data_IF_057484704923
#
_entry.id   IF_057484704923
#
_cell.length_a   1.000
_cell.length_b   1.000
_cell.length_c   1.000
_cell.angle_alpha   90.00
_cell.angle_beta   90.00
_cell.angle_gamma   90.00
#
_symmetry.space_group_name_H-M   'P 1'
#
loop_
_entity.id
_entity.type
_entity.pdbx_description
1 polymer ?
#
# COMPACT_ATOMS: atom_id res chain seq x y z
N UNK A 1 15.13 17.63 0.46
CA UNK A 1 14.73 16.28 1.93
C UNK A 1 13.85 17.66 2.51
N UNK A 2 13.16 17.23 2.96
CA UNK A 2 11.91 18.43 3.09
C UNK A 2 12.03 19.03 4.89
N UNK A 3 12.02 19.96 5.10
CA UNK A 3 12.10 21.23 5.86
C UNK A 3 10.93 20.20 7.53
N UNK A 4 9.61 19.33 6.70
CA UNK A 4 8.93 18.98 7.39
C UNK A 4 9.15 17.77 8.38
N UNK A 5 10.23 17.22 8.00
CA UNK A 5 10.78 16.01 8.80
C UNK A 5 11.66 16.03 10.41
N UNK A 6 12.47 17.56 10.06
CA UNK A 6 13.63 17.93 11.16
C UNK A 6 13.06 18.11 12.09
N UNK A 7 11.57 19.19 12.14
CA UNK A 7 11.15 19.07 13.91
C UNK A 7 10.61 17.53 14.89
N UNK A 8 9.99 16.50 13.96
CA UNK A 8 9.67 15.59 13.99
C UNK A 8 10.61 14.70 14.61
N UNK A 9 11.46 14.79 14.17
CA UNK A 9 12.87 13.82 14.59
C UNK A 9 13.57 14.73 15.54
N UNK A 10 13.54 15.86 15.90
CA UNK A 10 14.10 16.30 17.11
C UNK A 10 13.20 15.87 18.45
N UNK A 11 11.67 16.50 18.01
CA UNK A 11 10.93 15.47 19.12
C UNK A 11 10.94 13.94 19.52
N UNK A 12 11.59 13.21 18.31
CA UNK A 12 11.82 11.63 18.68
C UNK A 12 12.82 11.79 19.83
N UNK A 13 14.00 12.67 18.90
CA UNK A 13 15.50 12.47 20.26
C UNK A 13 15.05 13.14 20.92
N UNK A 14 14.46 13.71 21.91
CA UNK A 14 13.86 14.48 22.76
C UNK A 14 13.26 13.30 24.09
N UNK A 15 12.05 12.37 22.99
CA UNK A 15 11.67 11.32 23.74
C UNK A 15 12.52 10.14 23.84
N UNK A 16 13.48 9.61 23.43
CA UNK A 16 14.50 8.81 23.47
C UNK A 16 15.61 9.42 24.35
N UNK A 17 16.01 10.41 24.53
CA UNK A 17 16.37 11.19 25.67
C UNK A 17 15.93 10.43 27.16
N UNK A 18 14.72 11.45 27.38
CA UNK A 18 13.56 10.64 28.11
C UNK A 18 13.69 9.39 28.61
N UNK A 19 13.62 8.23 27.89
CA UNK A 19 13.66 6.72 27.65
C UNK A 19 14.82 6.33 28.53
N UNK A 20 16.65 6.89 28.11
CA UNK A 20 17.19 6.68 28.02
C UNK A 20 17.21 7.16 30.46
N UNK A 21 16.90 8.27 30.66
CA UNK A 21 17.29 9.03 31.61
C UNK A 21 16.14 8.38 32.93
N UNK A 22 15.31 7.27 32.16
CA UNK A 22 14.48 6.93 33.40
C UNK A 22 14.86 5.32 33.26
N UNK A 23 15.64 4.89 32.16
CA UNK A 23 15.97 3.85 32.54
C UNK A 23 15.33 2.70 31.52
N UNK A 24 14.34 3.11 30.90
CA UNK A 24 13.26 2.48 30.36
C UNK A 24 13.70 1.65 28.38
N UNK A 25 15.06 2.61 28.48
CA UNK A 25 15.44 2.28 27.01
C UNK A 25 16.14 0.18 27.11
N UNK A 26 15.78 -0.35 28.10
CA UNK A 26 16.12 -1.75 28.20
C UNK A 26 14.66 -2.15 28.43
N UNK A 27 13.53 -2.00 28.59
CA UNK A 27 12.43 -2.73 28.03
C UNK A 27 11.86 -2.76 26.59
N UNK A 28 12.03 -4.06 26.51
CA UNK A 28 12.15 -4.48 24.54
C UNK A 28 10.63 -4.11 24.15
N UNK A 29 10.03 -3.69 24.68
CA UNK A 29 8.34 -2.59 23.67
C UNK A 29 8.89 -1.82 23.19
N UNK A 30 9.92 -0.89 24.65
CA UNK A 30 9.70 0.54 24.51
C UNK A 30 10.85 0.95 23.27
N UNK A 31 12.11 -0.21 23.38
CA UNK A 31 12.55 -0.10 21.92
C UNK A 31 12.62 -0.75 20.87
N UNK A 32 11.78 -1.43 20.37
CA UNK A 32 10.82 -2.07 19.27
C UNK A 32 9.97 -0.61 18.87
N UNK A 33 9.82 0.24 19.73
CA UNK A 33 8.78 1.34 19.40
C UNK A 33 9.87 2.83 19.24
N UNK A 34 10.75 2.52 19.64
CA UNK A 34 12.11 3.47 19.10
C UNK A 34 12.64 3.46 17.77
N UNK A 35 12.81 2.10 17.36
CA UNK A 35 13.87 1.46 16.06
C UNK A 35 12.28 1.57 15.56
N UNK A 36 11.01 1.40 15.43
CA UNK A 36 9.90 1.93 14.28
C UNK A 36 10.23 3.52 14.27
N UNK A 37 10.26 4.46 15.25
CA UNK A 37 10.55 5.76 14.92
C UNK A 37 11.88 6.01 14.36
N UNK A 38 13.09 5.48 14.43
CA UNK A 38 13.95 5.61 13.37
C UNK A 38 13.90 5.77 12.49
N UNK A 39 13.56 4.02 11.96
CA UNK A 39 13.34 4.18 10.28
C UNK A 39 12.23 4.91 9.80
N UNK A 40 11.07 5.57 10.46
CA UNK A 40 10.14 6.22 10.07
C UNK A 40 10.87 7.87 9.42
N UNK A 41 11.67 8.47 10.49
CA UNK A 41 12.83 9.22 10.15
C UNK A 41 13.81 9.43 8.94
N UNK A 42 14.03 8.21 8.49
CA UNK A 42 15.40 7.72 7.67
C UNK A 42 16.61 7.51 8.38
N UNK A 43 16.36 7.57 10.11
CA UNK A 43 17.30 6.83 10.58
C UNK A 43 17.89 5.92 10.86
N UNK A 44 18.43 5.10 9.68
CA UNK A 44 18.27 3.37 9.95
C UNK A 44 19.30 2.95 10.70
N UNK A 45 20.79 3.83 10.61
CA UNK A 45 21.88 3.56 11.29
C UNK A 45 20.97 3.15 12.86
N UNK A 46 20.85 4.12 13.37
CA UNK A 46 20.33 4.58 15.10
C UNK A 46 19.26 2.85 15.51
N UNK A 47 18.19 2.71 14.20
CA UNK A 47 17.40 1.67 14.54
C UNK A 47 17.87 0.37 14.53
N UNK A 48 19.08 0.35 13.15
CA UNK A 48 19.75 -1.00 13.52
C UNK A 48 21.02 -0.82 14.81
N UNK A 49 21.07 0.21 15.28
CA UNK A 49 22.31 -0.21 16.45
C UNK A 49 21.45 -0.41 17.88
N UNK A 50 20.27 0.47 17.92
CA UNK A 50 19.20 -0.02 18.83
C UNK A 50 18.69 -1.47 18.85
N UNK A 51 18.48 -1.94 18.07
CA UNK A 51 17.87 -3.62 17.90
C UNK A 51 19.03 -4.64 17.69
N UNK A 52 20.70 -3.94 17.82
CA UNK A 52 21.65 -5.14 17.55
C UNK A 52 22.10 -5.10 19.22
N UNK A 53 21.62 -3.69 19.89
CA UNK A 53 21.86 -3.71 21.78
C UNK A 53 20.52 -4.76 21.90
N UNK A 54 19.91 -4.83 22.02
CA UNK A 54 18.58 -6.21 22.15
C UNK A 54 19.54 -7.41 22.85
N UNK A 55 18.98 -7.77 23.89
CA UNK A 55 19.87 -8.74 24.74
C UNK A 55 18.68 -9.95 24.21
N UNK A 56 17.87 -9.82 23.77
CA UNK A 56 16.87 -10.81 23.10
C UNK A 56 16.20 -10.45 21.91
N UNK A 57 16.63 -10.65 20.88
CA UNK A 57 15.31 -10.14 19.77
C UNK A 57 14.75 -11.87 19.35
N UNK A 58 13.09 -11.23 20.02
CA UNK A 58 12.06 -11.58 19.52
C UNK A 58 11.61 -11.51 18.42
N UNK A 59 10.34 -12.89 17.93
CA UNK A 59 9.63 -12.34 16.61
C UNK A 59 9.02 -10.80 16.58
N UNK A 60 8.30 -10.58 17.68
CA UNK A 60 8.33 -9.00 17.61
C UNK A 60 9.04 -8.13 17.38
N UNK A 61 10.29 -8.26 17.88
CA UNK A 61 11.45 -6.60 17.07
C UNK A 61 11.60 -7.25 15.81
N UNK A 62 11.54 -8.23 15.62
CA UNK A 62 12.39 -8.63 14.00
C UNK A 62 11.21 -8.02 13.42
N UNK A 63 9.35 -8.64 13.48
CA UNK A 63 8.76 -8.18 12.45
C UNK A 63 8.44 -7.12 12.54
N UNK A 64 8.49 -6.09 13.86
CA UNK A 64 8.56 -4.35 13.63
C UNK A 64 9.48 -3.80 12.49
N UNK A 65 11.04 -4.36 12.90
CA UNK A 65 11.99 -3.71 12.07
C UNK A 65 11.59 -4.19 10.74
N UNK A 66 11.15 -5.65 10.22
CA UNK A 66 10.95 -5.86 9.16
C UNK A 66 9.67 -4.41 8.38
N UNK A 67 8.74 -4.58 9.06
CA UNK A 67 7.49 -4.15 8.27
C UNK A 67 7.49 -2.72 8.68
N UNK A 68 8.33 -1.96 9.25
CA UNK A 68 8.95 -0.58 9.27
C UNK A 68 9.56 -0.33 8.10
N UNK A 69 10.89 -1.26 8.00
CA UNK A 69 11.52 -0.98 6.36
C UNK A 69 10.64 -1.44 5.16
N UNK A 70 9.49 -1.99 5.30
CA UNK A 70 8.09 -1.74 4.04
C UNK A 70 8.06 -0.75 3.26
N UNK A 71 7.25 -0.67 4.99
CA UNK A 71 6.55 1.22 5.19
C UNK A 71 6.95 1.83 4.42
N UNK A 72 8.38 2.66 4.83
CA UNK A 72 9.68 3.21 4.54
C UNK A 72 10.33 3.01 3.27
N UNK A 73 9.64 1.90 2.37
CA UNK A 73 10.49 1.64 0.94
C UNK A 73 11.47 1.55 0.48
N UNK A 74 12.20 0.76 2.02
CA UNK A 74 13.08 0.00 2.16
C UNK A 74 12.97 -1.61 2.00
N UNK A 75 12.63 -2.00 1.16
CA UNK A 75 11.84 -2.92 0.39
C UNK A 75 13.81 -4.27 0.57
N UNK A 76 14.52 -3.83 -0.15
CA UNK A 76 15.75 -4.63 -0.37
C UNK A 76 15.92 -4.79 1.04
N UNK A 77 16.36 -3.92 2.24
CA UNK A 77 16.92 -4.06 3.40
C UNK A 77 15.99 -4.50 4.52
N UNK A 78 14.39 -4.85 4.21
CA UNK A 78 13.35 -5.57 4.81
C UNK A 78 13.63 -7.30 4.42
N UNK A 79 13.67 -7.95 3.39
CA UNK A 79 14.55 -9.18 2.51
C UNK A 79 15.98 -9.65 3.22
N UNK A 80 16.43 -8.37 3.70
CA UNK A 80 18.34 -9.05 4.06
C UNK A 80 18.02 -9.57 5.73
N UNK A 81 17.10 -8.61 6.16
CA UNK A 81 16.21 -8.40 7.43
C UNK A 81 15.88 -9.98 7.76
N UNK A 82 14.78 -10.43 6.76
CA UNK A 82 13.71 -11.77 7.16
C UNK A 82 15.09 -12.96 6.92
N UNK A 83 16.37 -12.44 6.07
CA UNK A 83 16.84 -13.80 5.92
C UNK A 83 17.85 -13.83 6.76
N UNK A 84 18.13 -12.58 7.61
CA UNK A 84 19.20 -12.63 9.22
C UNK A 84 18.35 -13.31 10.30
N UNK A 85 16.70 -12.97 10.66
CA UNK A 85 16.25 -13.74 11.01
C UNK A 85 16.24 -15.16 10.85
N UNK A 86 16.57 -15.94 9.79
CA UNK A 86 16.15 -16.79 9.23
C UNK A 86 17.77 -17.82 9.70
N UNK A 87 18.69 -17.25 9.82
CA UNK A 87 19.89 -17.35 9.72
C UNK A 87 20.49 -18.00 11.45
N UNK A 88 19.04 -16.66 12.09
CA UNK A 88 19.02 -16.91 13.52
C UNK A 88 18.71 -17.69 14.43
N UNK A 89 17.92 -18.86 13.35
CA UNK A 89 17.32 -19.87 13.75
C UNK A 89 15.94 -19.48 14.50
N UNK A 90 15.32 -18.32 14.17
CA UNK A 90 14.07 -18.04 14.33
C UNK A 90 13.16 -18.04 13.65
N UNK A 91 11.98 -18.44 14.07
CA UNK A 91 10.63 -18.80 13.14
C UNK A 91 9.59 -17.42 12.71
N UNK A 92 10.05 -17.86 11.18
CA UNK A 92 8.82 -16.77 10.92
C UNK A 92 7.41 -16.86 11.15
N UNK A 93 6.72 -16.02 11.50
CA UNK A 93 5.24 -16.25 11.71
C UNK A 93 4.33 -15.48 10.23
N UNK A 94 3.09 -15.27 10.49
CA UNK A 94 2.60 -14.46 9.68
C UNK A 94 2.40 -13.29 9.04
N UNK A 95 2.99 -12.60 10.37
CA UNK A 95 3.22 -11.18 10.23
C UNK A 95 4.62 -11.30 9.40
N UNK A 96 5.70 -11.72 10.01
CA UNK A 96 6.79 -11.80 8.78
C UNK A 96 6.91 -12.07 7.13
N UNK A 97 6.21 -13.31 7.12
CA UNK A 97 5.89 -13.68 6.08
C UNK A 97 5.26 -12.92 4.98
N UNK A 98 3.97 -12.03 5.44
CA UNK A 98 3.20 -10.77 4.84
C UNK A 98 4.33 -9.83 4.65
N UNK A 99 5.39 -9.21 5.49
CA UNK A 99 6.11 -8.40 5.56
C UNK A 99 7.20 -8.67 4.08
N UNK A 100 7.72 -10.04 4.11
CA UNK A 100 9.06 -10.22 3.00
C UNK A 100 7.93 -10.49 1.75
N UNK A 101 6.84 -10.50 1.73
CA UNK A 101 5.84 -11.11 0.59
C UNK A 101 5.54 -9.25 -0.09
N UNK A 102 5.30 -8.61 1.15
CA UNK A 102 4.70 -6.95 0.24
C UNK A 102 6.60 -6.52 -0.03
N UNK A 103 7.34 -7.24 0.68
CA UNK A 103 8.80 -6.33 0.09
C UNK A 103 9.54 -7.04 -1.48
N UNK A 104 8.70 -8.59 -1.55
CA UNK A 104 8.93 -8.65 -3.19
C UNK A 104 8.48 -8.24 -4.07
N UNK A 105 7.00 -7.87 -3.92
CA UNK A 105 5.86 -6.95 -4.60
C UNK A 105 6.28 -5.57 -4.49
N UNK A 106 6.88 -4.91 -4.02
CA UNK A 106 7.72 -3.54 -3.69
C UNK A 106 9.01 -3.60 -4.90
N UNK A 107 9.99 -4.58 -4.77
CA UNK A 107 10.98 -4.97 -5.71
C UNK A 107 10.97 -5.53 -7.17
N UNK A 108 9.74 -5.70 -6.86
CA UNK A 108 9.13 -7.03 -8.48
C UNK A 108 10.26 -8.23 -8.45
N UNK A 109 10.57 -8.85 -6.81
CA UNK A 109 11.50 -10.09 -7.27
C UNK A 109 10.35 -11.24 -7.14
N UNK A 110 10.12 -12.18 -7.65
CA UNK A 110 9.41 -12.74 -8.14
C UNK A 110 9.48 -14.31 -7.55
N UNK A 111 10.26 -14.96 -8.12
CA UNK A 111 11.34 -15.74 -7.41
C UNK A 111 11.57 -15.85 -5.94
N UNK A 112 11.97 -15.01 -5.43
CA UNK A 112 12.23 -14.41 -3.86
C UNK A 112 10.82 -14.96 -3.17
N UNK A 113 9.57 -14.62 -3.80
CA UNK A 113 8.03 -14.10 -3.33
C UNK A 113 7.82 -15.91 -3.31
N UNK A 114 8.20 -16.46 -4.44
CA UNK A 114 7.77 -18.10 -4.08
C UNK A 114 8.40 -18.56 -3.30
N UNK A 115 10.02 -18.31 -3.18
CA UNK A 115 10.43 -19.23 -1.93
C UNK A 115 9.89 -19.00 -0.56
N UNK A 116 9.62 -17.38 -0.63
CA UNK A 116 8.84 -17.06 0.54
C UNK A 116 7.74 -17.44 1.02
N UNK A 117 7.23 -17.94 0.24
CA UNK A 117 5.78 -18.53 0.43
C UNK A 117 5.82 -19.37 0.56
N UNK A 118 7.04 -20.60 0.04
CA UNK A 118 7.51 -21.63 -0.12
C UNK A 118 7.97 -22.04 1.26
N UNK A 119 8.36 -21.10 2.37
CA UNK A 119 8.71 -21.19 3.92
C UNK A 119 7.29 -21.46 4.50
N UNK A 120 6.54 -20.33 4.01
CA UNK A 120 4.95 -20.12 4.91
C UNK A 120 4.00 -21.66 4.63
N UNK A 121 4.36 -22.14 3.88
CA UNK A 121 4.09 -23.72 3.62
C UNK A 121 4.60 -25.12 4.67
N UNK A 122 6.16 -24.57 4.52
CA UNK A 122 6.86 -25.24 5.46
C UNK A 122 6.36 -25.18 6.96
N UNK A 123 6.67 -24.00 7.27
CA UNK A 123 5.88 -23.66 8.92
C UNK A 123 4.22 -23.82 8.87
N UNK A 124 3.34 -24.06 8.07
CA UNK A 124 1.89 -24.40 8.10
C UNK A 124 1.25 -23.05 8.13
N UNK A 125 1.66 -21.72 8.34
CA UNK A 125 1.07 -20.48 8.09
C UNK A 125 0.31 -20.25 7.00
N UNK A 126 0.54 -20.78 5.61
CA UNK A 126 0.01 -20.97 3.84
C UNK A 126 -1.69 -20.33 4.14
N UNK A 127 -2.10 -21.56 5.04
CA UNK A 127 -3.75 -21.15 5.13
C UNK A 127 -4.45 -20.22 5.49
N UNK A 128 -3.29 -19.12 6.24
CA UNK A 128 -4.07 -17.82 6.87
C UNK A 128 -4.37 -16.49 5.77
N UNK A 129 -5.58 -16.57 5.62
CA UNK A 129 -6.32 -15.33 4.42
C UNK A 129 -5.36 -14.35 4.90
N UNK A 130 -4.31 -13.62 5.13
CA UNK A 130 -3.35 -12.47 5.21
C UNK A 130 -2.25 -12.73 4.45
N UNK A 131 -2.12 -14.01 4.77
CA UNK A 131 -0.69 -14.64 4.30
C UNK A 131 -1.11 -14.73 2.44
N UNK A 132 -2.01 -15.06 1.96
CA UNK A 132 -2.74 -15.44 1.01
C UNK A 132 -2.84 -14.48 0.02
N UNK A 133 -3.74 -13.32 1.02
CA UNK A 133 -3.33 -11.91 0.25
C UNK A 133 -2.16 -11.12 -0.25
N UNK A 134 -1.16 -11.16 0.84
CA UNK A 134 -0.06 -11.11 0.80
C UNK A 134 0.74 -11.29 -0.59
N UNK A 135 0.52 -13.25 -0.59
CA UNK A 135 1.05 -13.65 -1.86
C UNK A 135 0.43 -12.96 -3.39
N UNK A 136 -0.50 -13.05 -3.24
CA UNK A 136 -1.82 -12.67 -4.52
C UNK A 136 -1.11 -10.96 -5.00
N UNK A 137 -1.10 -10.23 -3.55
CA UNK A 137 -0.45 -8.83 -3.92
C UNK A 137 0.78 -8.78 -4.74
N UNK A 138 1.69 -9.78 -4.01
CA UNK A 138 2.99 -10.04 -4.64
C UNK A 138 2.90 -10.58 -6.24
N UNK A 139 2.23 -11.26 -6.80
CA UNK A 139 2.24 -11.72 -8.11
C UNK A 139 1.24 -10.64 -8.90
N UNK A 140 0.70 -9.78 -8.35
CA UNK A 140 0.50 -8.86 -8.91
C UNK A 140 1.26 -7.73 -9.16
N UNK A 141 1.95 -7.23 -8.08
CA UNK A 141 3.01 -6.38 -8.19
C UNK A 141 4.05 -6.69 -9.10
N UNK A 142 4.25 -7.86 -9.10
CA UNK A 142 5.33 -8.32 -10.57
C UNK A 142 5.01 -8.43 -11.45
N UNK A 143 3.41 -7.97 -12.00
CA UNK A 143 3.12 -8.04 -13.50
C UNK A 143 2.36 -9.46 -13.67
N UNK A 144 2.76 -10.50 -12.61
CA UNK A 144 2.13 -11.88 -13.06
C UNK A 144 0.32 -11.70 -12.69
N UNK A 145 -0.40 -10.85 -13.14
CA UNK A 145 -1.82 -11.00 -13.08
C UNK A 145 -2.88 -12.35 -13.27
N UNK A 146 -1.66 -13.53 -14.12
CA UNK A 146 -2.51 -14.68 -14.54
C UNK A 146 -2.47 -15.73 -13.96
N UNK A 147 -1.54 -15.48 -13.10
CA UNK A 147 -0.98 -16.43 -11.59
C UNK A 147 -1.92 -15.98 -10.81
N UNK A 148 -1.65 -14.88 -10.42
CA UNK A 148 -2.73 -14.23 -8.86
C UNK A 148 -4.16 -14.57 -9.56
N UNK A 149 -4.39 -14.18 -11.00
CA UNK A 149 -6.18 -15.14 -10.87
C UNK A 149 -6.29 -16.32 -10.70
N UNK A 150 -5.06 -16.84 -11.58
CA UNK A 150 -5.34 -18.75 -10.59
C UNK A 150 -5.69 -18.77 -9.24
N UNK A 151 -4.37 -18.23 -8.73
CA UNK A 151 -4.52 -18.55 -7.21
C UNK A 151 -6.18 -17.79 -6.77
N UNK A 152 -6.12 -16.84 -6.94
CA UNK A 152 -7.68 -16.12 -6.22
C UNK A 152 -8.95 -16.87 -6.90
N UNK A 153 -8.78 -17.72 -7.48
CA UNK A 153 -10.22 -18.22 -8.06
C UNK A 153 -9.41 -20.00 -6.77
N UNK A 154 -8.64 -20.53 -6.83
CA UNK A 154 -8.43 -21.22 -6.22
C UNK A 154 -8.19 -21.02 -4.40
N UNK A 155 -8.57 -19.80 -3.60
CA UNK A 155 -8.47 -19.71 -2.52
C UNK A 155 -10.00 -20.18 -2.14
N UNK A 156 -9.91 -20.98 -0.96
CA UNK A 156 -10.72 -21.38 0.00
C UNK A 156 -11.74 -20.50 0.40
N UNK A 157 -11.16 -19.46 1.05
CA UNK A 157 -11.88 -18.80 1.50
C UNK A 157 -11.96 -17.02 0.90
N UNK A 158 -12.14 -15.82 0.23
CA UNK A 158 -11.92 -14.80 -0.21
C UNK A 158 -13.16 -14.04 0.64
N UNK A 159 -12.02 -12.91 1.25
CA UNK A 159 -12.62 -11.77 1.84
C UNK A 159 -11.98 -10.74 0.65
N UNK A 160 -13.01 -9.47 1.43
CA UNK A 160 -13.17 -7.97 0.86
C UNK A 160 -11.94 -7.45 0.16
N UNK A 161 -10.69 -7.71 1.04
CA UNK A 161 -9.36 -7.76 0.81
C UNK A 161 -8.67 -8.25 -0.50
N UNK A 162 -8.92 -9.91 -0.91
CA UNK A 162 -8.27 -10.26 -1.92
C UNK A 162 -9.78 -9.67 -3.45
N UNK A 163 -10.45 -9.45 -3.12
CA UNK A 163 -11.01 -8.91 -4.53
C UNK A 163 -10.28 -7.71 -4.62
N UNK A 164 -9.84 -6.48 -3.45
CA UNK A 164 -9.52 -5.57 -3.76
C UNK A 164 -8.07 -5.70 -4.21
N UNK A 165 -7.51 -6.38 -3.93
CA UNK A 165 -6.36 -6.36 -4.44
C UNK A 165 -5.97 -7.31 -5.71
N UNK A 166 -6.71 -8.02 -6.44
CA UNK A 166 -7.56 -8.23 -7.91
C UNK A 166 -7.53 -7.12 -8.63
N UNK A 167 -8.65 -6.24 -7.82
CA UNK A 167 -9.32 -5.08 -9.39
C UNK A 167 -7.98 -3.87 -9.28
N UNK A 168 -7.36 -3.65 -7.82
CA UNK A 168 -6.35 -2.52 -8.10
C UNK A 168 -5.14 -3.41 -9.25
N UNK A 169 -5.12 -4.47 -8.98
CA UNK A 169 -4.24 -5.35 -9.41
C UNK A 169 -3.82 -4.98 -10.67
N UNK A 170 -5.57 -5.63 -11.58
CA UNK A 170 -5.71 -5.22 -12.95
C UNK A 170 -5.73 -3.73 -13.36
N UNK A 171 -6.32 -3.00 -12.14
CA UNK A 171 -5.83 -1.57 -12.75
C UNK A 171 -4.57 -0.57 -13.02
N UNK A 172 -3.66 -1.59 -12.42
CA UNK A 172 -2.30 -0.72 -12.46
C UNK A 172 -1.97 -1.60 -13.39
N UNK A 173 -1.78 -3.30 -13.92
CA UNK A 173 -1.45 -3.43 -14.78
C UNK A 173 -2.38 -3.18 -16.34
N UNK A 174 -3.06 -1.69 -16.19
CA UNK A 174 -3.95 -1.77 -17.17
C UNK A 174 -5.01 -2.74 -17.85
N UNK A 175 -5.21 -3.65 -17.64
CA UNK A 175 -6.72 -4.42 -17.24
C UNK A 175 -7.62 -4.22 -16.88
N UNK A 176 -8.02 -2.83 -17.72
CA UNK A 176 -9.62 -2.34 -16.87
C UNK A 176 -10.58 -3.42 -16.90
N UNK A 177 -10.80 -4.10 -18.81
CA UNK A 177 -12.02 -4.59 -18.69
C UNK A 177 -11.88 -5.92 -17.39
N UNK A 178 -10.94 -6.84 -17.31
CA UNK A 178 -10.55 -7.35 -16.17
C UNK A 178 -10.80 -7.12 -14.98
N UNK A 179 -10.36 -5.59 -14.24
CA UNK A 179 -10.72 -4.71 -13.10
C UNK A 179 -12.73 -4.37 -13.18
N UNK A 180 -13.25 -3.92 -14.37
CA UNK A 180 -14.70 -3.66 -14.09
C UNK A 180 -15.50 -5.21 -14.00
N UNK A 181 -15.60 -6.34 -15.01
CA UNK A 181 -15.53 -7.40 -14.81
C UNK A 181 -15.20 -8.03 -13.17
N UNK A 182 -14.55 -8.01 -12.78
CA UNK A 182 -14.06 -8.75 -11.32
C UNK A 182 -14.93 -7.68 -10.54
N UNK A 183 -14.84 -6.15 -10.80
CA UNK A 183 -15.97 -5.55 -9.66
C UNK A 183 -17.12 -6.15 -9.67
N UNK A 184 -17.79 -5.98 -10.81
CA UNK A 184 -19.05 -6.89 -11.25
C UNK A 184 -19.44 -8.37 -10.32
N UNK A 185 -18.62 -8.67 -10.42
CA UNK A 185 -18.46 -9.78 -10.12
C UNK A 185 -18.78 -9.87 -8.55
N UNK A 186 -17.57 -9.31 -7.99
CA UNK A 186 -17.70 -9.10 -6.17
C UNK A 186 -18.91 -8.65 -5.96
N UNK A 187 -19.97 -7.23 -6.60
CA UNK A 187 -21.48 -7.26 -6.38
C UNK A 187 -22.66 -8.64 -6.45
N UNK A 188 -22.03 -9.00 -7.34
CA UNK A 188 -23.12 -10.61 -8.16
C UNK A 188 -22.92 -11.88 -6.78
N UNK A 189 -21.99 -11.71 -6.06
CA UNK A 189 -21.37 -12.78 -5.03
C UNK A 189 -21.71 -12.09 -3.73
N UNK A 190 -22.45 -11.64 -3.60
CA UNK A 190 -22.93 -10.58 -2.53
C UNK A 190 -21.67 -9.58 -1.55
N UNK A 191 -20.55 -9.71 -2.12
CA UNK A 191 -19.56 -8.87 -1.46
C UNK A 191 -19.79 -7.67 -1.61
N UNK A 192 -20.15 -6.87 -0.79
CA UNK A 192 -20.21 -5.36 -0.79
C UNK A 192 -18.69 -4.44 -1.03
N UNK A 193 -18.85 -3.71 -1.60
CA UNK A 193 -17.77 -3.02 -2.64
C UNK A 193 -17.66 -1.68 -0.95
N UNK A 194 -16.58 -1.22 -1.10
CA UNK A 194 -15.72 -0.21 -0.44
C UNK A 194 -15.55 0.82 -0.91
N UNK A 195 -14.82 2.55 -0.52
CA UNK A 195 -13.96 3.12 -1.19
C UNK A 195 -12.97 2.59 -1.92
N UNK A 196 -12.19 1.70 -1.25
CA UNK A 196 -10.89 1.56 -2.10
C UNK A 196 -11.18 0.61 -2.96
N UNK A 197 -12.08 -0.54 -3.22
CA UNK A 197 -12.46 -0.76 -4.20
C UNK A 197 -13.25 -0.27 -5.51
N UNK A 198 -14.03 1.22 -4.99
CA UNK A 198 -13.82 2.11 -5.88
C UNK A 198 -13.03 2.60 -6.63
N UNK A 199 -12.12 3.48 -5.68
CA UNK A 199 -10.65 3.69 -6.30
C UNK A 199 -10.23 2.92 -7.12
N UNK A 200 -9.83 1.30 -6.96
CA UNK A 200 -9.79 0.41 -8.19
C UNK A 200 -10.20 0.78 -9.34
N UNK A 201 -11.53 0.93 -9.53
CA UNK A 201 -12.67 0.88 -10.43
C UNK A 201 -12.17 2.34 -11.22
N UNK A 202 -11.82 3.58 -10.55
CA UNK A 202 -11.32 4.53 -11.09
C UNK A 202 -10.59 4.86 -11.37
N UNK A 203 -9.71 3.78 -11.12
CA UNK A 203 -7.94 4.19 -11.14
C UNK A 203 -7.83 3.23 -13.03
N UNK A 204 -8.98 2.37 -12.45
CA UNK A 204 -8.92 1.74 -14.05
C UNK A 204 -9.57 2.12 -15.12
N UNK A 205 -10.84 3.04 -14.80
CA UNK A 205 -11.00 3.92 -15.94
C UNK A 205 -10.11 5.55 -16.26
N UNK A 206 -9.75 5.86 -15.22
CA UNK A 206 -8.54 7.03 -16.01
C UNK A 206 -7.38 6.16 -16.81
N UNK A 207 -7.20 5.00 -16.28
CA UNK A 207 -6.18 4.51 -17.57
C UNK A 207 -6.46 4.51 -18.61
N UNK A 208 -8.11 3.90 -18.70
CA UNK A 208 -8.33 3.61 -20.21
C UNK A 208 -8.91 4.52 -20.86
N UNK A 209 -8.98 5.95 -19.96
CA UNK A 209 -9.88 7.14 -20.46
C UNK A 209 -11.68 7.02 -20.61
N UNK A 210 -11.82 5.94 -19.64
CA UNK A 210 -13.42 5.29 -19.42
C UNK A 210 -14.02 7.11 -18.76
N UNK A 211 -14.72 8.14 -19.52
CA UNK A 211 -14.65 9.22 -19.10
C UNK A 211 -16.15 9.06 -18.17
N UNK A 212 -17.14 8.35 -19.18
CA UNK A 212 -18.85 7.82 -18.25
C UNK A 212 -19.42 6.96 -17.64
N UNK A 213 -18.10 5.98 -17.32
CA UNK A 213 -18.14 4.91 -16.33
C UNK A 213 -17.81 5.72 -15.34
N UNK A 214 -16.15 6.14 -15.37
CA UNK A 214 -15.89 7.26 -14.60
C UNK A 214 -16.90 7.90 -13.43
N UNK A 215 -17.65 8.59 -14.67
CA UNK A 215 -18.88 9.34 -13.81
C UNK A 215 -19.44 8.85 -13.19
N UNK A 216 -20.72 7.78 -13.86
CA UNK A 216 -21.01 6.88 -13.52
C UNK A 216 -21.01 6.38 -11.75
N UNK A 217 -19.51 5.57 -11.62
CA UNK A 217 -19.56 5.20 -10.56
C UNK A 217 -18.84 5.97 -9.67
N UNK A 218 -18.06 7.64 -9.67
CA UNK A 218 -18.41 8.20 -8.79
C UNK A 218 -19.78 9.08 -8.20
N UNK A 219 -20.66 9.26 -9.27
CA UNK A 219 -21.78 9.88 -8.76
C UNK A 219 -22.68 8.59 -8.15
N UNK A 220 -22.26 7.26 -8.57
CA UNK A 220 -23.33 6.26 -7.30
C UNK A 220 -22.14 6.56 -6.05
N UNK A 221 -20.73 6.70 -5.91
CA UNK A 221 -20.36 6.67 -4.82
C UNK A 221 -20.91 8.35 -3.89
N UNK A 222 -21.11 8.88 -4.08
CA UNK A 222 -21.18 10.55 -4.11
C UNK A 222 -22.83 10.51 -3.42
N UNK A 223 -23.37 9.94 -4.28
CA UNK A 223 -25.61 10.32 -4.32
C UNK A 223 -25.22 8.60 -2.72
N UNK A 224 -24.61 7.77 -3.08
CA UNK A 224 -25.31 6.36 -1.94
C UNK A 224 -25.54 6.74 -0.80
N UNK A 225 -25.27 8.19 -0.16
CA UNK A 225 -24.64 8.04 1.12
C UNK A 225 -24.50 7.40 2.14
N UNK A 226 -23.80 6.09 1.80
CA UNK A 226 -23.26 4.80 2.19
C UNK A 226 -22.02 5.35 2.91
N UNK A 227 -21.70 5.13 4.22
CA UNK A 227 -20.39 5.66 5.09
C UNK A 227 -18.99 4.54 4.30
N UNK A 228 -19.66 3.62 4.22
CA UNK A 228 -18.60 2.51 3.31
C UNK A 228 -17.81 3.18 1.36
N UNK A 229 -18.66 4.03 1.26
CA UNK A 229 -18.49 4.20 -0.12
C UNK A 229 -18.36 5.89 -0.39
N UNK A 230 -18.56 6.65 0.59
CA UNK A 230 -17.78 7.59 0.75
C UNK A 230 -16.64 8.31 -0.27
N UNK A 231 -16.61 9.14 -1.23
CA UNK A 231 -15.89 9.73 -1.90
C UNK A 231 -14.70 10.36 -1.11
N UNK A 232 -13.40 10.15 -1.04
CA UNK A 232 -12.44 10.80 -0.63
C UNK A 232 -11.41 11.26 -1.32
N UNK A 233 -10.42 12.20 -0.99
CA UNK A 233 -9.12 13.26 -1.81
C UNK A 233 -8.81 12.18 -2.76
N UNK A 234 -8.18 10.69 -2.68
CA UNK A 234 -8.19 9.96 -3.67
C UNK A 234 -9.00 10.17 -4.80
N UNK A 235 -10.20 9.25 -4.22
CA UNK A 235 -11.24 9.49 -5.56
C UNK A 235 -11.37 10.70 -6.51
N UNK A 236 -11.28 11.87 -6.00
CA UNK A 236 -11.31 12.84 -6.63
C UNK A 236 -9.64 13.44 -7.51
N UNK A 237 -8.96 12.63 -7.06
CA UNK A 237 -8.15 12.71 -7.53
C UNK A 237 -7.57 11.91 -9.04
N UNK A 238 -8.28 10.39 -8.88
CA UNK A 238 -8.41 9.69 -9.92
C UNK A 238 -9.32 10.68 -10.72
N UNK A 239 -10.52 11.35 -10.44
CA UNK A 239 -11.33 12.04 -11.18
C UNK A 239 -10.85 13.19 -12.17
N UNK A 240 -10.19 13.94 -11.49
CA UNK A 240 -9.07 14.90 -12.24
C UNK A 240 -7.86 14.16 -12.93
N UNK A 241 -7.40 13.02 -12.96
CA UNK A 241 -6.70 12.60 -13.35
C UNK A 241 -6.84 11.71 -14.75
N UNK A 242 -8.45 11.18 -14.70
CA UNK A 242 -9.30 10.64 -15.92
C UNK A 242 -9.34 11.77 -16.72
N UNK A 243 -10.33 12.82 -16.03
CA UNK A 243 -10.50 14.22 -17.16
C UNK A 243 -8.92 14.38 -17.83
N UNK A 244 -8.12 14.90 -17.24
CA UNK A 244 -7.01 15.52 -17.93
C UNK A 244 -6.53 14.54 -18.37
N UNK A 245 -5.97 13.19 -18.45
CA UNK A 245 -5.46 12.36 -19.39
C UNK A 245 -6.45 12.33 -20.76
N UNK A 246 -7.39 12.52 -20.58
CA UNK A 246 -8.48 12.58 -21.83
C UNK A 246 -8.76 14.11 -22.86
N UNK A 247 -8.08 14.93 -22.15
CA UNK A 247 -7.74 16.29 -22.60
C UNK A 247 -9.03 16.89 -22.60
N UNK A 248 -9.77 16.78 -21.55
CA UNK A 248 -10.91 17.17 -20.43
C UNK A 248 -10.36 18.86 -19.28
N UNK A 249 -9.34 19.54 -19.96
CA UNK A 249 -8.75 20.05 -19.03
C UNK A 249 -9.80 21.14 -18.21
N UNK A 250 -10.05 22.03 -19.04
CA UNK A 250 -11.55 22.44 -18.18
C UNK A 250 -12.43 21.95 -17.53
N UNK A 251 -13.23 20.78 -17.97
CA UNK A 251 -14.23 20.47 -17.04
C UNK A 251 -12.92 19.38 -15.84
N UNK A 252 -11.76 18.98 -15.90
CA UNK A 252 -11.17 18.65 -14.70
C UNK A 252 -10.76 20.25 -13.95
N UNK A 253 -10.39 21.46 -14.25
CA UNK A 253 -10.46 22.75 -13.41
C UNK A 253 -11.54 23.10 -12.54
N UNK A 254 -12.91 22.67 -13.53
CA UNK A 254 -14.11 23.29 -12.84
C UNK A 254 -14.76 22.13 -11.69
N UNK A 255 -13.91 20.78 -11.88
CA UNK A 255 -14.19 20.01 -11.15
C UNK A 255 -13.68 20.09 -9.40
N UNK A 256 -12.44 20.47 -9.88
CA UNK A 256 -11.84 20.85 -8.48
C UNK A 256 -12.33 22.15 -7.96
N UNK A 257 -12.78 22.60 -8.33
CA UNK A 257 -13.24 24.30 -8.07
C UNK A 257 -14.56 23.90 -7.17
N UNK A 258 -15.17 22.70 -7.58
CA UNK A 258 -16.38 22.07 -7.00
C UNK A 258 -15.86 21.15 -5.97
N UNK A 259 -15.28 20.93 -5.57
CA UNK A 259 -14.95 19.56 -4.88
C UNK A 259 -15.39 20.12 -2.96
N UNK A 260 -16.08 19.65 -2.23
CA UNK A 260 -16.01 19.94 -1.06
C UNK A 260 -15.30 19.70 0.62
N UNK A 261 -14.10 19.73 -0.32
CA UNK A 261 -13.01 18.70 0.69
C UNK A 261 -12.09 19.79 0.47
N UNK A 262 -10.56 20.07 1.17
CA UNK A 262 -9.38 21.43 1.26
C UNK A 262 -8.33 20.44 -0.01
N UNK A 263 -8.22 21.14 -0.90
CA UNK A 263 -6.92 21.15 -1.49
C UNK A 263 -5.43 20.66 -1.17
N UNK A 264 -5.39 19.38 -1.81
CA UNK A 264 -4.20 18.96 -1.19
C UNK A 264 -2.84 19.07 -2.43
N UNK A 265 -1.47 19.61 -2.65
CA UNK A 265 -0.58 19.43 -3.47
C UNK A 265 -0.98 18.21 -3.96
N UNK A 266 -1.53 16.57 -3.90
CA UNK A 266 -1.97 15.50 -4.67
C UNK A 266 -2.89 15.87 -5.91
N UNK A 267 -3.94 16.51 -5.65
CA UNK A 267 -4.60 17.25 -6.53
C UNK A 267 -4.73 17.95 -7.88
N UNK A 268 -3.97 18.91 -7.23
CA UNK A 268 -3.02 19.82 -8.17
C UNK A 268 -1.71 19.37 -9.00
N UNK A 269 -1.03 18.47 -8.29
CA UNK A 269 0.20 17.78 -8.73
C UNK A 269 -0.82 16.86 -10.53
N UNK A 270 -1.84 16.63 -10.07
CA UNK A 270 -2.52 15.44 -11.10
C UNK A 270 -2.85 16.34 -12.34
N UNK A 271 -3.30 17.38 -11.53
CA UNK A 271 -3.88 18.70 -12.83
C UNK A 271 -2.65 19.26 -13.89
N UNK A 272 -1.58 19.79 -13.19
CA UNK A 272 -0.47 20.15 -13.70
C UNK A 272 0.35 19.03 -14.41
N UNK A 273 0.33 18.19 -14.01
CA UNK A 273 0.93 16.79 -14.84
C UNK A 273 0.37 16.49 -15.91
N UNK A 274 -0.90 16.91 -16.11
CA UNK A 274 -1.63 16.70 -16.85
C UNK A 274 -1.56 17.67 -18.50
N UNK A 275 -1.89 18.81 -17.69
CA UNK A 275 -1.15 20.15 -18.62
C UNK A 275 -0.02 20.36 -19.13
N UNK A 276 1.21 20.21 -18.06
CA UNK A 276 2.12 19.71 -18.97
C UNK A 276 2.16 18.95 -20.44
N UNK A 277 1.62 17.59 -20.42
CA UNK A 277 1.14 16.87 -21.50
C UNK A 277 0.16 17.62 -22.50
N UNK A 278 -0.36 17.94 -22.47
CA UNK A 278 -1.26 18.69 -23.14
C UNK A 278 -0.60 19.78 -23.61
N UNK A 279 0.47 20.98 -23.15
CA UNK A 279 0.88 21.75 -23.60
C UNK A 279 0.19 23.16 -23.20
N UNK A 280 -0.78 23.24 -21.99
CA UNK A 280 -1.45 24.04 -22.00
C UNK A 280 -0.95 25.20 -20.72
N UNK A 281 -0.64 26.07 -21.19
CA UNK A 281 0.21 26.78 -20.02
C UNK A 281 -0.64 28.14 -19.67
N UNK A 282 -1.89 27.88 -19.44
CA UNK A 282 -2.66 28.61 -19.34
C UNK A 282 -3.57 28.17 -18.03
N UNK A 283 -3.68 27.10 -17.86
CA UNK A 283 -3.82 26.11 -16.47
C UNK A 283 -2.68 25.76 -15.85
N UNK A 284 -1.55 25.84 -16.49
CA UNK A 284 -0.39 24.90 -15.24
C UNK A 284 0.72 26.08 -15.33
#
# INVERSE_FOLDING_TARGET
MCHAQLPELWAGGAVHVHVVKYGLEFVSMVRTELIIMYVKFGEMGLAEFLFGSMVERDVVAWNALIAACVQNGLASKALGLFHQMSLAGIKPDAVTIVSALLACGQLGCLEIGEETYGVARKEGIDCNIIVENAWLDMYVKCGNTDMARTLFNKMPQRNVISWITMILGYAINGKTDKALALFSRMKNEGVQPNYVTYLGVLSACSHAGLINEGWAYFNHMAQSGHKNIQPRKEHYACMVDLLGRSGHLEEAYNFIKSMPIELDAGVWGALLGTCAIHHDVKLG
#
